data_IF_397693492736
#
_entry.id   IF_397693492736
#
_cell.length_a   1.000
_cell.length_b   1.000
_cell.length_c   1.000
_cell.angle_alpha   90.00
_cell.angle_beta   90.00
_cell.angle_gamma   90.00
#
_symmetry.space_group_name_H-M   'P 1'
#
loop_
_entity.id
_entity.type
_entity.pdbx_description
1 polymer ?
#
# COMPACT_ATOMS: atom_id res chain seq x y z
N UNK A 1 9.00 31.72 -12.85
CA UNK A 1 9.09 30.79 -13.32
C UNK A 1 9.51 29.95 -11.67
N UNK A 2 9.77 30.73 -10.60
CA UNK A 2 9.81 30.03 -9.60
C UNK A 2 8.41 29.19 -9.15
N UNK A 3 7.52 29.48 -9.17
CA UNK A 3 6.44 29.41 -8.72
C UNK A 3 5.82 28.33 -9.71
N UNK A 4 5.92 27.88 -11.31
CA UNK A 4 5.66 27.02 -11.94
C UNK A 4 6.65 25.78 -12.00
N UNK A 5 7.63 25.83 -11.20
CA UNK A 5 8.01 24.40 -10.66
C UNK A 5 8.06 24.18 -9.65
N UNK A 6 7.77 24.66 -8.63
CA UNK A 6 7.03 24.50 -7.39
C UNK A 6 5.58 23.38 -7.56
N UNK A 7 4.98 23.80 -8.60
CA UNK A 7 3.75 22.97 -9.20
C UNK A 7 3.94 22.01 -9.94
N UNK A 8 4.80 21.77 -10.78
CA UNK A 8 5.41 20.58 -11.22
C UNK A 8 6.53 19.80 -10.28
N UNK A 9 6.97 19.75 -9.22
CA UNK A 9 7.43 19.02 -8.46
C UNK A 9 6.75 18.90 -7.43
N UNK A 10 5.63 19.11 -7.12
CA UNK A 10 4.84 18.65 -6.08
C UNK A 10 3.29 18.35 -6.15
N UNK A 11 3.09 16.81 -6.25
CA UNK A 11 1.78 16.82 -6.65
C UNK A 11 0.96 15.16 -6.26
N UNK A 12 0.65 14.64 -6.63
CA UNK A 12 -0.15 13.62 -6.58
C UNK A 12 -0.58 12.90 -7.67
N UNK A 13 0.49 11.90 -8.32
CA UNK A 13 -0.29 11.78 -9.22
C UNK A 13 -0.22 10.39 -10.04
N UNK A 14 -1.09 10.44 -10.46
CA UNK A 14 -1.85 8.86 -10.63
C UNK A 14 -0.65 8.11 -11.55
N UNK A 15 -0.67 6.56 -10.37
CA UNK A 15 0.16 5.77 -11.56
C UNK A 15 0.23 5.86 -13.11
N UNK A 16 -1.57 5.67 -13.12
CA UNK A 16 -2.45 5.19 -14.52
C UNK A 16 -1.60 6.05 -15.73
N UNK A 17 -1.50 7.24 -15.18
CA UNK A 17 -0.83 8.45 -15.95
C UNK A 17 0.39 8.99 -16.16
N UNK A 18 1.34 8.30 -15.39
CA UNK A 18 2.47 8.06 -15.04
C UNK A 18 3.13 8.32 -16.82
N UNK A 19 2.43 7.41 -17.62
CA UNK A 19 3.58 7.62 -18.64
C UNK A 19 3.13 8.42 -19.66
N UNK A 20 1.64 8.67 -19.52
CA UNK A 20 1.55 9.86 -20.60
C UNK A 20 1.93 11.12 -19.91
N UNK A 21 1.62 11.41 -19.01
CA UNK A 21 1.25 12.99 -18.19
C UNK A 21 2.91 13.01 -17.36
N UNK A 22 3.67 12.60 -17.03
CA UNK A 22 4.49 12.73 -16.22
C UNK A 22 6.00 12.28 -16.24
N UNK A 23 5.69 11.33 -17.05
CA UNK A 23 7.28 10.97 -17.61
C UNK A 23 8.26 11.35 -18.22
N UNK A 24 7.99 12.88 -18.79
CA UNK A 24 8.91 13.41 -19.09
C UNK A 24 9.58 14.80 -18.17
N UNK A 25 8.34 14.80 -17.39
CA UNK A 25 9.33 15.59 -15.82
C UNK A 25 9.54 15.16 -14.93
N UNK A 26 9.32 13.68 -15.02
CA UNK A 26 10.13 12.64 -13.72
C UNK A 26 11.65 12.64 -14.73
N UNK A 27 11.75 12.31 -15.79
CA UNK A 27 12.90 12.30 -16.87
C UNK A 27 13.98 13.51 -16.71
N UNK A 28 13.19 14.96 -16.96
CA UNK A 28 14.01 16.18 -16.28
C UNK A 28 13.95 16.11 -15.42
N UNK A 29 13.92 15.69 -13.95
CA UNK A 29 13.91 15.63 -12.52
C UNK A 29 15.03 14.66 -12.16
N UNK A 30 15.58 13.63 -12.92
CA UNK A 30 16.76 12.77 -12.99
C UNK A 30 16.06 11.63 -12.42
N UNK A 31 15.06 10.72 -13.40
CA UNK A 31 14.45 9.56 -13.20
C UNK A 31 15.03 8.68 -14.20
N UNK A 32 16.14 7.89 -13.91
CA UNK A 32 16.63 6.85 -14.86
C UNK A 32 16.24 5.92 -15.57
N UNK A 33 15.36 5.52 -14.89
CA UNK A 33 13.85 4.04 -15.20
C UNK A 33 12.79 4.42 -15.66
N UNK A 34 12.38 3.68 -16.63
CA UNK A 34 11.36 4.06 -17.69
C UNK A 34 10.12 3.96 -16.29
N UNK A 35 9.11 4.78 -16.44
CA UNK A 35 7.83 4.97 -15.97
C UNK A 35 7.21 3.63 -16.04
N UNK A 36 7.34 2.44 -16.63
CA UNK A 36 6.40 0.86 -17.08
C UNK A 36 7.35 0.15 -15.83
N UNK A 37 8.20 0.70 -15.43
CA UNK A 37 9.25 -0.03 -13.85
C UNK A 37 8.51 0.73 -12.82
N UNK A 38 7.92 1.30 -12.57
CA UNK A 38 7.31 1.94 -11.34
C UNK A 38 5.45 1.53 -11.54
N UNK A 39 5.30 1.86 -12.82
CA UNK A 39 3.57 1.00 -12.83
C UNK A 39 3.39 0.19 -14.51
N UNK A 40 2.95 -1.07 -14.34
CA UNK A 40 2.86 -1.78 -15.41
C UNK A 40 1.53 -2.33 -15.01
N UNK A 41 0.54 -1.60 -15.93
CA UNK A 41 -0.66 -2.66 -16.23
C UNK A 41 -1.15 -3.99 -16.41
N UNK A 42 -0.23 -4.62 -17.25
CA UNK A 42 0.18 -5.92 -17.44
C UNK A 42 1.10 -6.47 -16.92
N UNK A 43 2.18 -6.14 -16.25
CA UNK A 43 3.11 -7.07 -15.85
C UNK A 43 3.11 -6.32 -14.45
N UNK A 44 4.76 -6.60 -14.09
CA UNK A 44 4.63 -7.00 -12.46
C UNK A 44 6.23 -5.45 -12.48
N UNK A 45 5.65 -4.08 -11.58
CA UNK A 45 6.24 -3.56 -11.36
C UNK A 45 6.70 -2.98 -9.99
N UNK A 46 7.42 -2.12 -9.40
CA UNK A 46 8.21 -1.53 -8.13
C UNK A 46 6.33 -1.33 -7.34
N UNK A 47 5.38 -0.89 -8.17
CA UNK A 47 3.95 -0.64 -7.05
C UNK A 47 3.79 -2.16 -7.02
N UNK A 48 3.86 -3.11 -7.24
CA UNK A 48 3.86 -4.39 -6.70
C UNK A 48 4.25 -4.59 -5.06
N UNK A 49 5.56 -3.72 -5.01
CA UNK A 49 5.84 -3.95 -3.72
C UNK A 49 5.42 -3.04 -2.76
N UNK A 50 4.61 -2.10 -2.84
CA UNK A 50 3.77 -1.31 -2.39
C UNK A 50 2.79 -1.88 -1.91
N UNK A 51 2.27 -2.01 -0.25
CA UNK A 51 1.12 -2.84 0.06
C UNK A 51 0.05 -1.32 0.98
N UNK A 52 -0.98 -1.25 1.00
CA UNK A 52 -1.84 -0.74 2.32
C UNK A 52 -1.61 -1.93 3.23
N UNK A 53 -0.69 -1.33 4.51
CA UNK A 53 -1.05 -1.86 5.61
C UNK A 53 -1.83 -1.34 6.91
N UNK A 54 -2.44 -2.08 7.17
CA UNK A 54 -3.70 -1.98 8.06
C UNK A 54 -4.65 -1.30 7.70
N UNK A 55 -5.18 -0.19 8.50
CA UNK A 55 -6.73 0.89 8.11
C UNK A 55 -6.29 2.24 7.25
N UNK A 56 -4.89 2.56 6.93
CA UNK A 56 -4.69 3.85 6.45
C UNK A 56 -2.85 3.80 6.31
N UNK A 57 -2.28 3.34 6.44
CA UNK A 57 -0.72 2.87 6.34
C UNK A 57 -0.02 2.56 4.81
N UNK A 58 0.93 2.62 4.71
CA UNK A 58 1.46 2.06 3.81
C UNK A 58 2.88 1.51 4.24
N UNK A 59 3.13 0.16 3.40
CA UNK A 59 4.26 -0.63 4.20
C UNK A 59 4.85 -1.27 2.41
N UNK A 60 5.98 -1.23 2.87
CA UNK A 60 7.47 -2.06 1.74
C UNK A 60 7.54 -3.06 1.83
N UNK A 61 7.24 -4.03 0.78
CA UNK A 61 7.75 -5.90 1.01
C UNK A 61 9.75 -5.73 0.34
N UNK A 62 9.91 -6.07 1.39
CA UNK A 62 11.43 -5.86 1.18
C UNK A 62 12.63 -7.39 1.22
N UNK A 63 11.86 -8.37 1.07
CA UNK A 63 12.32 -9.69 0.70
C UNK A 63 11.31 -10.70 0.19
N UNK A 64 11.57 -11.62 -0.74
CA UNK A 64 11.24 -12.40 -1.38
C UNK A 64 10.01 -13.40 -0.66
N UNK A 65 10.05 -12.85 0.53
CA UNK A 65 9.40 -14.13 1.37
C UNK A 65 8.48 -13.42 2.05
N UNK A 66 8.16 -11.77 1.55
CA UNK A 66 6.77 -11.30 2.17
C UNK A 66 7.33 -10.74 3.72
N UNK A 67 8.47 -9.98 3.62
CA UNK A 67 8.46 -8.99 4.98
C UNK A 67 8.35 -7.72 4.40
N UNK A 68 7.61 -7.27 5.52
CA UNK A 68 7.30 -5.76 5.18
C UNK A 68 8.09 -4.79 6.39
N UNK A 69 7.83 -3.81 5.65
CA UNK A 69 8.87 -2.63 6.30
C UNK A 69 7.28 -1.88 6.16
N UNK A 70 7.49 -1.10 7.60
CA UNK A 70 6.11 0.01 7.77
C UNK A 70 6.90 1.21 8.78
N UNK A 71 6.11 2.02 9.38
CA UNK A 71 6.59 2.88 10.17
C UNK A 71 6.56 2.44 11.43
N UNK A 72 6.91 2.82 12.72
CA UNK A 72 6.30 2.40 13.73
C UNK A 72 4.80 2.92 14.59
N UNK A 73 4.84 3.52 14.45
CA UNK A 73 3.36 4.41 14.54
C UNK A 73 2.22 3.73 13.76
N UNK A 74 2.19 3.30 12.65
CA UNK A 74 1.39 1.93 11.75
C UNK A 74 1.70 1.23 12.43
N UNK A 75 2.59 0.11 12.78
CA UNK A 75 2.96 -0.71 13.96
C UNK A 75 2.37 -1.06 15.51
N UNK A 76 2.29 -0.26 15.88
CA UNK A 76 2.12 0.58 17.41
C UNK A 76 0.66 -0.10 17.97
N UNK A 77 0.06 -0.20 17.54
CA UNK A 77 -1.39 -1.19 17.62
C UNK A 77 -1.10 -2.60 17.70
N UNK A 78 -0.41 -2.97 16.89
CA UNK A 78 -0.05 -4.65 16.99
C UNK A 78 1.13 -4.76 17.97
N UNK A 79 2.17 -4.06 18.33
CA UNK A 79 3.18 -4.05 19.13
C UNK A 79 2.17 -3.63 20.69
N UNK A 80 1.31 -2.85 20.87
CA UNK A 80 0.76 -2.90 22.01
C UNK A 80 -0.13 -4.36 22.58
N UNK A 81 -0.96 -4.47 21.56
CA UNK A 81 -1.25 -6.01 21.59
C UNK A 81 -0.84 -7.10 22.30
N UNK A 82 0.49 -7.40 21.77
CA UNK A 82 1.82 -7.63 22.11
C UNK A 82 2.20 -7.99 23.74
N UNK A 83 2.35 -6.48 23.94
CA UNK A 83 2.71 -5.92 24.94
C UNK A 83 2.18 -6.60 26.12
N UNK A 84 2.54 -6.42 27.28
CA UNK A 84 2.14 -7.18 28.70
C UNK A 84 3.41 -6.54 29.52
N UNK A 85 2.83 -6.71 31.24
CA UNK A 85 3.73 -5.97 32.78
C UNK A 85 5.13 -7.16 32.47
N UNK A 86 5.05 -8.55 32.09
CA UNK A 86 5.89 -8.87 31.98
C UNK A 86 6.99 -9.01 30.33
N UNK A 87 6.13 -8.34 29.69
CA UNK A 87 7.14 -8.46 28.53
C UNK A 87 6.54 -6.79 27.80
N UNK A 88 7.21 -5.80 28.26
CA UNK A 88 6.56 -4.42 27.48
C UNK A 88 7.32 -4.16 25.72
N UNK A 89 6.67 -4.62 25.54
CA UNK A 89 7.30 -4.10 23.89
C UNK A 89 7.33 -3.19 23.58
N UNK A 90 6.54 -2.02 23.80
CA UNK A 90 6.74 -0.57 23.60
C UNK A 90 8.16 -0.08 24.08
N UNK A 91 8.09 -0.49 25.43
CA UNK A 91 9.57 -0.05 25.88
C UNK A 91 10.76 -0.79 25.78
N UNK A 92 10.68 -2.24 25.61
CA UNK A 92 11.87 -2.74 25.58
C UNK A 92 12.09 -3.08 23.68
N UNK A 93 11.54 -2.80 22.95
CA UNK A 93 11.29 -3.35 21.19
C UNK A 93 11.12 -4.84 21.57
N UNK A 94 11.00 -5.51 20.25
CA UNK A 94 10.54 -6.83 19.97
C UNK A 94 11.89 -7.18 18.65
N UNK A 95 12.33 -8.19 18.78
CA UNK A 95 12.77 -8.94 17.47
C UNK A 95 12.49 -10.20 17.35
N UNK A 96 12.14 -10.91 16.45
CA UNK A 96 12.01 -12.46 16.03
C UNK A 96 13.14 -13.15 15.71
N UNK A 97 14.42 -14.13 16.34
CA UNK A 97 15.46 -14.49 15.98
C UNK A 97 15.10 -15.89 15.08
N UNK A 98 13.44 -16.09 14.99
CA UNK A 98 13.64 -17.37 14.07
C UNK A 98 11.67 -17.28 13.91
N UNK A 99 11.55 -17.89 12.49
CA UNK A 99 10.16 -17.97 12.34
C UNK A 99 8.71 -18.31 13.17
N UNK A 100 9.42 -18.94 14.16
CA UNK A 100 8.62 -19.33 15.15
C UNK A 100 8.24 -18.67 16.29
N UNK A 101 9.02 -17.33 16.53
CA UNK A 101 8.75 -16.41 17.34
C UNK A 101 8.32 -15.18 16.49
N UNK A 102 7.91 -14.97 15.13
CA UNK A 102 7.22 -14.07 14.85
C UNK A 102 5.96 -13.91 15.37
N UNK A 103 5.10 -13.13 15.82
CA UNK A 103 3.94 -12.79 16.29
C UNK A 103 2.54 -12.30 15.84
N UNK A 104 1.51 -13.44 15.78
CA UNK A 104 0.52 -13.42 14.89
C UNK A 104 -0.43 -11.86 15.61
N UNK A 105 -0.55 -10.79 14.82
CA UNK A 105 -1.73 -9.23 14.84
C UNK A 105 -2.71 -9.88 14.53
N UNK A 106 -3.73 -10.20 14.88
CA UNK A 106 -5.32 -10.16 15.14
C UNK A 106 -5.72 -9.45 14.46
N UNK A 107 -6.49 -8.56 13.16
CA UNK A 107 -7.28 -7.93 12.92
C UNK A 107 -6.17 -6.78 11.95
N UNK A 108 -4.86 -7.37 11.69
CA UNK A 108 -3.80 -6.69 10.68
C UNK A 108 -4.51 -7.69 9.48
N UNK A 109 -4.41 -6.15 8.57
CA UNK A 109 -4.12 -7.13 7.14
C UNK A 109 -3.29 -5.87 6.29
N UNK A 110 -2.63 -6.36 5.38
CA UNK A 110 -1.85 -6.08 4.48
C UNK A 110 -2.51 -6.41 2.98
N UNK A 111 -2.85 -5.43 2.29
CA UNK A 111 -3.82 -5.44 0.98
C UNK A 111 -3.28 -4.69 0.37
N UNK A 112 -2.64 -5.77 -1.22
CA UNK A 112 -2.24 -5.68 -2.67
C UNK A 112 -3.59 -4.71 -3.64
N UNK A 113 -2.92 -3.67 -4.18
CA UNK A 113 -3.77 -3.20 -5.60
C UNK A 113 -2.72 -3.59 -6.73
N UNK A 114 -3.68 -5.02 -6.88
CA UNK A 114 -2.91 -5.68 -7.81
C UNK A 114 -3.44 -5.55 -9.09
N UNK A 115 -4.45 -4.57 -9.66
CA UNK A 115 -4.88 -3.82 -10.97
C UNK A 115 -5.58 -2.67 -10.71
N UNK A 116 -5.23 -1.38 -11.16
CA UNK A 116 -6.09 -0.37 -11.29
C UNK A 116 -7.13 -0.16 -12.91
N UNK A 117 -8.23 -0.24 -13.13
CA UNK A 117 -8.69 0.15 -14.29
C UNK A 117 -9.59 1.28 -14.50
N UNK A 118 -9.16 1.96 -15.46
CA UNK A 118 -10.00 3.39 -15.52
C UNK A 118 -11.81 2.63 -16.77
N UNK A 119 -12.40 2.76 -15.93
CA UNK A 119 -13.96 2.18 -15.91
C UNK A 119 -15.17 3.82 -15.94
N UNK A 120 -14.21 4.53 -16.51
CA UNK A 120 -15.18 5.79 -16.67
C UNK A 120 -16.34 5.95 -17.38
N UNK A 121 -15.72 5.52 -18.78
CA UNK A 121 -16.87 5.25 -19.79
C UNK A 121 -18.42 4.11 -19.33
N UNK A 122 -17.40 3.22 -18.71
CA UNK A 122 -18.62 2.35 -18.44
C UNK A 122 -19.79 2.70 -17.42
N UNK A 123 -18.66 3.23 -16.23
CA UNK A 123 -19.48 3.86 -15.40
C UNK A 123 -20.49 4.96 -15.94
N UNK A 124 -19.94 6.00 -16.94
CA UNK A 124 -21.07 6.84 -17.32
C UNK A 124 -21.97 6.18 -18.18
N UNK A 125 -21.40 4.99 -19.17
CA UNK A 125 -23.14 4.56 -19.41
C UNK A 125 -24.21 4.17 -18.46
N UNK A 126 -23.66 3.45 -17.40
CA UNK A 126 -24.73 3.08 -16.32
C UNK A 126 -25.50 4.08 -15.79
N UNK A 127 -24.34 5.79 -14.94
CA UNK A 127 -25.20 6.63 -14.85
C UNK A 127 -26.42 6.97 -15.74
N UNK A 128 -26.00 6.64 -16.94
CA UNK A 128 -27.56 7.29 -18.29
C UNK A 128 -28.92 6.53 -18.14
N UNK A 129 -28.50 5.01 -17.95
CA UNK A 129 -28.76 4.23 -18.38
C UNK A 129 -30.76 3.93 -16.36
N UNK A 130 -29.70 3.72 -15.76
CA UNK A 130 -30.11 3.35 -14.30
C UNK A 130 -30.49 4.55 -13.40
N UNK A 131 -31.55 4.14 -13.13
CA UNK A 131 -32.75 5.23 -12.00
C UNK A 131 -31.72 5.97 -10.99
N UNK A 132 -32.01 7.09 -11.39
CA UNK A 132 -30.92 8.39 -10.05
C UNK A 132 -31.94 9.67 -9.61
N UNK A 133 -33.03 9.23 -9.51
CA UNK A 133 -34.02 10.35 -8.76
C UNK A 133 -33.28 11.62 -7.79
N UNK A 134 -32.46 11.26 -7.39
CA UNK A 134 -31.90 12.27 -6.17
C UNK A 134 -30.12 13.06 -7.05
N UNK A 135 -29.89 12.24 -8.61
CA UNK A 135 -28.22 12.89 -9.32
C UNK A 135 -27.46 12.25 -8.26
N UNK A 136 -27.31 11.69 -7.66
CA UNK A 136 -26.52 11.71 -6.83
C UNK A 136 -25.51 10.11 -6.75
N UNK A 137 -25.67 9.64 -7.16
CA UNK A 137 -25.43 7.67 -8.29
C UNK A 137 -23.74 8.01 -8.29
N UNK A 138 -23.82 8.96 -9.02
CA UNK A 138 -22.02 9.40 -9.62
C UNK A 138 -21.40 9.73 -8.12
N UNK A 139 -21.33 10.24 -7.40
CA UNK A 139 -20.54 9.49 -6.06
C UNK A 139 -21.03 8.76 -4.81
N UNK A 140 -22.20 7.88 -5.15
CA UNK A 140 -22.95 6.85 -3.89
C UNK A 140 -21.80 5.73 -3.70
N UNK A 141 -21.35 5.78 -2.46
CA UNK A 141 -20.70 4.29 -2.56
C UNK A 141 -21.13 3.22 -2.65
N UNK A 142 -22.38 3.00 -2.59
CA UNK A 142 -23.23 1.65 -2.21
C UNK A 142 -23.82 1.67 -4.05
N UNK A 143 -23.54 2.77 -4.99
CA UNK A 143 -23.73 2.54 -6.46
C UNK A 143 -23.13 2.27 -6.61
N UNK A 144 -21.61 2.87 -6.68
CA UNK A 144 -20.44 2.56 -7.43
C UNK A 144 -20.10 1.08 -6.76
N UNK A 145 -20.38 0.65 -6.20
CA UNK A 145 -20.37 -0.99 -5.99
C UNK A 145 -20.84 -1.85 -6.42
N UNK A 146 -22.14 -1.72 -6.88
CA UNK A 146 -23.44 -2.29 -7.75
C UNK A 146 -22.83 -2.20 -8.98
N UNK A 147 -21.94 -1.19 -9.50
CA UNK A 147 -21.52 -1.02 -10.71
C UNK A 147 -19.94 -1.79 -10.91
N UNK A 148 -19.26 -1.66 -9.64
CA UNK A 148 -17.96 -2.44 -9.55
C UNK A 148 -17.96 -3.62 -9.73
N UNK A 149 -19.52 -4.48 -8.95
CA UNK A 149 -20.18 -5.79 -9.12
C UNK A 149 -20.03 -6.63 -10.71
N UNK A 150 -21.03 -5.39 -11.68
CA UNK A 150 -21.83 -5.68 -12.84
C UNK A 150 -20.32 -5.45 -13.65
N UNK A 151 -19.22 -4.44 -13.70
CA UNK A 151 -18.16 -4.77 -14.32
C UNK A 151 -17.44 -5.78 -14.37
N UNK A 152 -17.11 -6.25 -13.43
CA UNK A 152 -16.19 -7.58 -12.89
C UNK A 152 -17.16 -8.87 -13.38
N UNK A 153 -18.08 -9.07 -13.21
CA UNK A 153 -19.53 -10.13 -14.13
C UNK A 153 -18.95 -10.29 -15.56
N UNK A 154 -18.90 -8.45 -16.00
CA UNK A 154 -18.80 -8.49 -17.77
C UNK A 154 -17.76 -9.11 -18.01
N UNK A 155 -16.56 -8.67 -17.10
CA UNK A 155 -14.94 -8.74 -17.19
C UNK A 155 -14.63 -9.98 -16.89
N UNK A 156 -15.50 -10.70 -16.60
CA UNK A 156 -14.62 -11.99 -15.85
C UNK A 156 -13.99 -12.13 -14.78
N UNK A 157 -14.09 -11.06 -13.83
CA UNK A 157 -12.93 -10.77 -12.92
C UNK A 157 -13.18 -11.96 -11.67
N UNK A 158 -12.81 -12.97 -11.22
CA UNK A 158 -12.93 -13.86 -10.41
C UNK A 158 -12.83 -13.28 -9.12
N UNK A 159 -14.07 -13.48 -7.76
CA UNK A 159 -13.97 -12.85 -6.97
C UNK A 159 -13.31 -13.92 -6.13
N UNK A 160 -11.79 -14.13 -5.67
CA UNK A 160 -11.73 -15.15 -4.84
C UNK A 160 -11.45 -14.84 -3.04
N UNK A 161 -11.28 -16.16 -2.59
CA UNK A 161 -10.75 -15.34 -0.85
C UNK A 161 -9.88 -14.26 -0.77
N UNK A 162 -9.90 -13.43 -0.43
CA UNK A 162 -9.45 -12.06 -0.43
C UNK A 162 -9.37 -11.28 -1.28
N UNK A 163 -9.82 -11.14 -2.26
CA UNK A 163 -10.05 -10.39 -3.65
C UNK A 163 -11.45 -9.45 -3.52
N UNK A 164 -11.00 -8.16 -3.36
CA UNK A 164 -11.52 -7.04 -3.43
C UNK A 164 -11.72 -6.39 -4.85
N UNK A 165 -13.09 -6.05 -4.49
CA UNK A 165 -13.43 -4.42 -5.44
C UNK A 165 -13.52 -3.11 -5.00
N UNK A 166 -12.88 -2.06 -5.45
CA UNK A 166 -13.45 -1.24 -4.69
C UNK A 166 -13.61 0.37 -6.37
N UNK A 167 -14.31 0.58 -6.42
CA UNK A 167 -14.67 1.66 -7.65
C UNK A 167 -15.00 3.02 -6.99
N UNK A 168 -13.90 3.66 -7.28
CA UNK A 168 -13.83 4.71 -6.75
C UNK A 168 -13.87 6.05 -7.52
N UNK A 169 -14.59 7.42 -7.64
CA UNK A 169 -14.79 8.35 -8.21
C UNK A 169 -13.66 9.41 -8.10
N UNK A 170 -12.74 10.02 -8.80
CA UNK A 170 -11.77 11.13 -9.08
C UNK A 170 -12.62 12.30 -8.71
N UNK A 171 -11.71 13.71 -8.97
CA UNK A 171 -12.16 14.40 -9.52
C UNK A 171 -13.60 14.80 -9.67
N UNK A 172 -14.57 14.77 -8.51
CA UNK A 172 -15.41 15.04 -8.31
C UNK A 172 -16.42 14.37 -9.46
N UNK A 173 -16.09 13.16 -9.87
CA UNK A 173 -16.91 12.08 -10.49
C UNK A 173 -16.74 12.38 -12.18
N UNK A 174 -15.55 12.89 -12.48
CA UNK A 174 -15.33 13.47 -13.79
C UNK A 174 -14.50 12.40 -14.49
N UNK A 175 -14.10 11.02 -13.56
CA UNK A 175 -13.10 9.60 -13.66
C UNK A 175 -13.52 8.59 -12.92
N UNK A 176 -13.05 7.67 -13.07
CA UNK A 176 -13.58 6.70 -11.65
C UNK A 176 -12.48 5.16 -12.34
N UNK A 177 -11.97 4.63 -11.52
CA UNK A 177 -11.49 3.88 -11.09
C UNK A 177 -11.68 2.45 -10.33
N UNK A 178 -11.41 1.46 -10.75
CA UNK A 178 -12.09 -0.01 -10.45
C UNK A 178 -10.34 -0.79 -9.67
N UNK A 179 -10.14 -0.32 -8.72
CA UNK A 179 -8.98 -1.38 -8.00
C UNK A 179 -9.35 -2.57 -7.30
N UNK A 180 -8.79 -3.35 -8.26
CA UNK A 180 -8.63 -4.68 -7.76
C UNK A 180 -7.58 -5.23 -6.48
N UNK A 181 -8.24 -5.74 -6.02
CA UNK A 181 -7.25 -5.62 -4.19
C UNK A 181 -7.17 -7.55 -3.95
N UNK A 182 -6.21 -7.71 -3.42
CA UNK A 182 -6.08 -9.14 -2.84
C UNK A 182 -5.99 -8.54 -1.18
N UNK A 183 -6.21 -9.21 -0.25
CA UNK A 183 -5.87 -9.02 1.05
C UNK A 183 -5.59 -10.24 2.11
N UNK A 184 -4.58 -9.89 2.52
CA UNK A 184 -3.95 -11.11 3.31
C UNK A 184 -4.11 -10.55 4.98
N UNK A 185 -4.21 -11.41 6.12
CA UNK A 185 -4.90 -11.34 7.33
C UNK A 185 -4.20 -12.27 8.33
N UNK A 186 -3.32 -13.27 7.66
CA UNK A 186 -1.92 -13.71 8.64
C UNK A 186 -1.09 -12.65 8.30
N UNK A 187 -1.02 -11.53 9.46
CA UNK A 187 0.30 -10.49 9.57
C UNK A 187 0.89 -11.11 10.83
N UNK A 188 2.54 -11.38 10.98
CA UNK A 188 2.88 -11.47 11.73
C UNK A 188 4.40 -10.28 12.06
N UNK A 189 4.10 -10.23 13.14
CA UNK A 189 5.20 -9.12 14.25
C UNK A 189 6.46 -9.64 13.79
N UNK A 190 8.06 -9.16 13.40
CA UNK A 190 8.81 -9.36 12.89
C UNK A 190 9.93 -8.73 14.53
N UNK A 191 9.47 -7.31 13.90
CA UNK A 191 10.34 -6.74 14.94
C UNK A 191 9.83 -5.23 14.80
N UNK A 192 10.13 -4.70 16.16
CA UNK A 192 10.11 -2.97 16.01
C UNK A 192 10.96 -2.75 17.08
N UNK A 193 11.44 -1.47 17.02
CA UNK A 193 12.65 -0.70 18.34
C UNK A 193 11.46 -0.31 19.36
N UNK A 194 12.25 -0.28 20.38
CA UNK A 194 11.64 0.45 21.65
C UNK A 194 10.96 1.92 21.14
N UNK A 195 10.21 2.25 21.59
CA UNK A 195 9.27 3.60 21.42
C UNK A 195 10.29 4.99 21.95
N UNK A 196 11.34 4.54 22.47
CA UNK A 196 12.43 5.36 22.81
C UNK A 196 13.11 5.98 21.54
N UNK A 197 12.90 4.87 20.83
CA UNK A 197 13.52 5.09 19.30
C UNK A 197 12.76 5.10 18.31
N UNK A 198 11.37 4.42 18.22
CA UNK A 198 10.46 4.65 17.17
C UNK A 198 9.58 5.90 17.13
N UNK A 199 9.54 6.47 18.29
CA UNK A 199 8.71 7.71 18.54
C UNK A 199 9.59 8.50 19.04
N UNK A 200 11.20 8.85 19.20
CA UNK A 200 11.49 9.74 19.52
C UNK A 200 11.08 11.17 18.93
N UNK A 201 11.49 12.04 20.19
CA UNK A 201 10.57 13.39 19.71
C UNK A 201 9.62 13.77 19.47
N UNK A 202 8.47 12.30 19.70
CA UNK A 202 7.27 12.20 19.43
C UNK A 202 6.86 13.40 18.42
N UNK A 203 5.34 13.68 18.67
CA UNK A 203 4.95 14.68 17.56
C UNK A 203 5.50 16.08 17.41
N UNK A 204 6.26 16.43 18.13
CA UNK A 204 7.00 17.81 18.19
C UNK A 204 8.55 17.57 17.75
N UNK A 205 8.92 16.42 17.43
CA UNK A 205 10.38 16.32 16.44
C UNK A 205 10.30 15.88 15.22
N UNK A 206 8.88 15.40 14.98
CA UNK A 206 8.66 14.30 13.39
C UNK A 206 8.80 14.99 12.74
N UNK A 207 8.56 16.14 12.40
CA UNK A 207 9.37 16.84 11.27
C UNK A 207 10.04 17.98 11.11
N UNK A 208 10.98 17.88 12.40
CA UNK A 208 11.81 18.53 12.48
C UNK A 208 13.40 17.69 11.48
N UNK A 209 14.23 18.45 11.36
CA UNK A 209 15.67 18.61 10.75
C UNK A 209 16.72 18.93 11.37
N UNK A 210 17.67 18.14 11.95
CA UNK A 210 17.78 16.55 11.71
C UNK A 210 16.90 15.95 12.15
N UNK A 211 16.59 14.62 11.30
CA UNK A 211 15.99 13.32 12.25
C UNK A 211 16.65 12.14 13.05
N UNK A 212 15.99 12.37 13.82
CA UNK A 212 16.77 11.43 15.40
C UNK A 212 15.91 9.93 15.40
N UNK A 213 14.37 10.36 15.01
CA UNK A 213 13.65 8.73 15.18
C UNK A 213 14.00 7.90 14.40
N UNK A 214 13.63 6.30 14.59
CA UNK A 214 13.66 5.61 13.80
C UNK A 214 12.36 5.07 13.52
N UNK A 215 11.24 5.57 13.59
CA UNK A 215 10.23 5.34 12.94
C UNK A 215 9.71 4.60 12.02
N UNK A 216 10.04 2.87 12.47
CA UNK A 216 10.02 1.52 11.78
C UNK A 216 9.76 0.67 12.70
N UNK A 217 8.80 -0.44 11.70
CA UNK A 217 8.28 -1.87 11.89
C UNK A 217 8.44 -2.47 11.22
N UNK A 218 8.61 -3.89 11.77
CA UNK A 218 8.76 -4.91 10.45
C UNK A 218 7.86 -6.09 11.03
N UNK A 219 6.97 -6.78 9.71
CA UNK A 219 6.23 -7.96 9.63
C UNK A 219 6.39 -8.70 8.50
N UNK A 220 5.85 -9.93 8.01
CA UNK A 220 5.52 -11.24 7.99
C UNK A 220 4.29 -11.11 7.15
N UNK A 221 4.54 -11.30 5.79
CA UNK A 221 2.87 -12.02 5.43
C UNK A 221 3.12 -13.63 5.30
N UNK A 222 1.97 -13.96 6.08
CA UNK A 222 1.67 -15.22 5.71
C UNK A 222 0.22 -15.96 4.38
N UNK A 223 0.47 -16.83 3.98
CA UNK A 223 -0.70 -17.33 3.37
C UNK A 223 -0.14 -18.99 3.20
N UNK A 224 -1.40 -19.70 2.93
CA UNK A 224 -1.20 -21.05 3.09
C UNK A 224 -0.56 -20.88 1.84
N UNK A 225 -0.62 -23.03 1.45
CA UNK A 225 0.71 -23.45 1.05
C UNK A 225 0.69 -22.85 -0.76
N UNK A 226 -0.54 -22.54 -1.32
CA UNK A 226 -0.65 -22.39 -2.57
C UNK A 226 -0.43 -20.78 -2.89
N UNK A 227 0.00 -20.06 -1.66
CA UNK A 227 0.34 -18.84 -1.62
C UNK A 227 -1.41 -18.06 -1.78
N UNK A 228 -2.56 -18.28 -1.29
CA UNK A 228 -3.71 -17.53 -1.26
C UNK A 228 -4.18 -17.10 -0.30
N UNK A 229 -4.67 -16.04 0.34
CA UNK A 229 -5.18 -15.52 1.32
C UNK A 229 -5.60 -16.02 2.31
N UNK A 230 -5.22 -16.51 3.53
CA UNK A 230 -5.76 -17.70 4.63
C UNK A 230 -5.84 -16.51 5.91
N UNK A 231 -6.95 -17.32 6.82
CA UNK A 231 -7.12 -16.66 8.26
C UNK A 231 -5.65 -17.28 8.82
N UNK A 232 -4.96 -17.06 9.88
CA UNK A 232 -4.00 -17.85 10.43
C UNK A 232 -3.61 -18.94 11.26
N UNK A 233 -3.26 -19.56 10.54
CA UNK A 233 -2.26 -20.79 10.70
C UNK A 233 -1.45 -20.83 10.92
N UNK A 234 -0.86 -22.31 12.02
CA UNK A 234 0.25 -22.74 11.98
C UNK A 234 1.22 -23.49 10.87
N UNK A 235 0.14 -23.52 9.82
CA UNK A 235 0.36 -24.14 9.12
C UNK A 235 1.16 -23.25 7.85
N UNK A 236 0.43 -22.15 8.48
CA UNK A 236 0.68 -21.35 6.55
C UNK A 236 2.42 -20.95 6.57
N UNK A 237 2.77 -20.63 5.41
CA UNK A 237 4.25 -20.15 4.93
C UNK A 237 4.15 -18.83 4.35
N UNK A 238 5.05 -18.33 4.56
CA UNK A 238 5.78 -16.75 4.55
C UNK A 238 5.32 -16.81 2.75
N UNK A 239 4.55 -15.81 2.74
CA UNK A 239 4.39 -15.57 1.42
C UNK A 239 5.42 -15.25 0.13
N UNK A 240 5.39 -16.25 -0.74
CA UNK A 240 6.48 -15.68 -1.74
C UNK A 240 5.63 -14.74 -2.68
N UNK A 241 6.38 -13.93 -2.55
CA UNK A 241 6.13 -12.35 -3.53
C UNK A 241 6.14 -12.12 -4.80
N UNK A 242 5.65 -11.39 -5.49
CA UNK A 242 6.10 -11.21 -7.06
C UNK A 242 7.18 -10.24 -7.36
N UNK A 243 7.29 -9.24 -6.57
CA UNK A 243 7.81 -7.98 -6.35
C UNK A 243 8.55 -7.39 -5.07
N UNK A 244 9.60 -7.19 -4.56
CA UNK A 244 10.15 -6.79 -3.86
C UNK A 244 10.99 -5.93 -3.76
N UNK A 245 11.34 -4.56 -2.76
CA UNK A 245 12.16 -3.93 -2.87
C UNK A 245 13.66 -4.14 -2.52
N UNK A 246 14.64 -3.51 -3.18
CA UNK A 246 16.12 -4.23 -2.48
C UNK A 246 16.50 -2.68 -1.52
N UNK A 247 17.18 -2.90 -0.37
CA UNK A 247 17.44 -1.80 0.13
C UNK A 247 18.61 -1.64 -0.36
N UNK A 248 19.03 -0.72 -0.72
CA UNK A 248 20.47 0.10 -1.21
C UNK A 248 20.92 0.51 0.24
N UNK A 249 22.70 0.06 0.14
CA UNK A 249 23.39 1.02 1.09
C UNK A 249 24.38 1.83 0.84
N UNK A 250 23.96 2.15 -0.67
CA UNK A 250 25.09 3.20 -1.79
C UNK A 250 24.57 4.85 -0.99
N UNK A 251 23.43 4.60 -0.63
CA UNK A 251 22.80 6.12 0.02
C UNK A 251 22.74 6.66 -1.25
N UNK A 252 22.63 8.54 -0.45
CA UNK A 252 21.81 9.07 -1.72
C UNK A 252 22.92 10.62 -2.12
N UNK A 253 22.60 11.46 -2.90
CA UNK A 253 23.38 12.74 -3.11
C UNK A 253 22.41 13.55 -3.32
N UNK A 254 22.49 15.22 -2.91
CA UNK A 254 21.71 16.05 -2.98
C UNK A 254 21.46 16.42 -4.62
N UNK A 255 20.74 16.05 -5.41
CA UNK A 255 20.52 16.21 -6.58
C UNK A 255 19.88 14.95 -7.45
N UNK A 256 19.92 13.66 -6.99
CA UNK A 256 19.46 12.66 -7.19
C UNK A 256 18.01 12.45 -6.94
N UNK A 257 17.25 11.77 -7.92
CA UNK A 257 16.04 12.03 -8.13
C UNK A 257 15.49 11.06 -6.88
N UNK A 258 14.47 11.28 -6.25
CA UNK A 258 13.55 10.52 -5.32
C UNK A 258 11.83 11.05 -5.35
N UNK A 259 11.01 9.92 -5.29
CA UNK A 259 9.59 9.84 -5.16
C UNK A 259 9.40 9.18 -4.01
N UNK A 260 7.86 9.24 -4.04
CA UNK A 260 7.52 8.74 -2.37
C UNK A 260 5.87 8.19 -3.38
N UNK A 261 5.96 6.79 -2.77
CA UNK A 261 4.72 6.00 -3.44
C UNK A 261 3.75 5.34 -2.26
#
# INVERSE_FOLDING_TARGET
RQRQMCIRDRGMWMLTDLQKQNEVAMTELGLLIPTNQIYNPDGIALKDAVVHFGGGCTGEVISAEGLVLTNHHCGYGAIQQHSSVEHDYLTDGFWAMSREEELPCKGLTVTYIDRILDVTDYVNEQLKTDDDPNGTNYLSPKYLKTVADRFAKSEGIALTPGRKLELKAFYGGNRYYLFVKTTYSDIRMVGAPPSSIGKFGADTDNWMWPRHTGDFSMFRIYADKDGKPAAYSKDNVPLKVKKHLTISLDGYRKGDFTFVM
#
